data_IF_973058231632
#
_entry.id   IF_973058231632
#
_cell.length_a   1.000
_cell.length_b   1.000
_cell.length_c   1.000
_cell.angle_alpha   90.00
_cell.angle_beta   90.00
_cell.angle_gamma   90.00
#
_symmetry.space_group_name_H-M   'P 1'
#
loop_
_entity.id
_entity.type
_entity.pdbx_description
1 polymer ?
#
# COMPACT_ATOMS: atom_id res chain seq x y z
N UNK A 1 -7.59 1.41 10.57
CA UNK A 1 -6.81 1.95 9.90
C UNK A 1 -6.72 0.90 8.85
N UNK A 2 -5.86 -0.41 9.59
CA UNK A 2 -5.13 -1.59 8.57
C UNK A 2 -6.42 -1.74 7.49
N UNK A 3 -7.67 -2.05 8.33
CA UNK A 3 -8.53 -2.73 7.33
C UNK A 3 -9.50 -1.87 6.06
N UNK A 4 -9.10 -0.38 6.31
CA UNK A 4 -9.63 0.77 5.63
C UNK A 4 -9.09 0.25 4.81
N UNK A 5 -7.47 0.81 4.74
CA UNK A 5 -5.98 0.85 3.90
C UNK A 5 -5.98 -0.64 2.70
N UNK A 6 -7.02 -1.60 3.41
CA UNK A 6 -6.69 -2.87 2.40
C UNK A 6 -8.02 -2.77 1.65
N UNK A 7 -9.12 -2.43 2.37
CA UNK A 7 -10.01 -2.68 1.90
C UNK A 7 -9.86 -1.57 -0.09
N UNK A 8 -9.67 -0.57 0.19
CA UNK A 8 -9.39 0.21 -0.70
C UNK A 8 -8.26 0.19 -1.40
N UNK A 9 -6.89 -0.49 -1.08
CA UNK A 9 -6.15 -0.75 -2.01
C UNK A 9 -6.66 -2.06 -2.89
N UNK A 10 -7.26 -2.82 -2.46
CA UNK A 10 -8.22 -3.82 -3.08
C UNK A 10 -8.93 -3.66 -4.32
N UNK A 11 -9.27 -2.12 -4.34
CA UNK A 11 -10.02 -1.75 -5.66
C UNK A 11 -8.95 -0.94 -6.47
N UNK A 12 -7.84 -1.48 -6.44
CA UNK A 12 -6.69 -0.77 -7.69
C UNK A 12 -6.53 -2.07 -8.06
N UNK A 13 -6.51 -1.94 -9.85
CA UNK A 13 -6.61 -3.82 -9.88
C UNK A 13 -4.68 -4.31 -10.48
N UNK A 14 -4.05 -3.51 -10.02
CA UNK A 14 -2.42 -3.72 -10.19
C UNK A 14 -2.25 -3.67 -9.05
N UNK A 15 -2.81 -3.54 -7.90
CA UNK A 15 -2.36 -3.86 -6.56
C UNK A 15 -3.10 -5.39 -5.88
N UNK A 16 -2.45 -6.54 -5.30
CA UNK A 16 -2.93 -7.65 -4.51
C UNK A 16 -2.30 -7.69 -3.33
N UNK A 17 -3.10 -7.96 -2.50
CA UNK A 17 -2.71 -8.10 -0.93
C UNK A 17 -2.98 -9.62 -0.67
N UNK A 18 -1.99 -9.32 -0.50
CA UNK A 18 -0.63 -10.63 -0.29
C UNK A 18 -1.22 -11.76 0.83
N UNK A 19 -1.73 -10.96 1.96
CA UNK A 19 -1.63 -12.00 3.38
C UNK A 19 -2.92 -11.01 3.96
N UNK A 20 -3.42 -11.83 5.02
CA UNK A 20 -4.41 -11.31 5.63
C UNK A 20 -4.02 -10.12 6.39
N UNK A 21 -4.66 -9.25 6.83
CA UNK A 21 -4.54 -7.90 7.60
C UNK A 21 -5.41 -8.65 9.22
N UNK A 22 -4.74 -8.64 9.81
CA UNK A 22 -4.86 -9.26 11.69
C UNK A 22 -4.17 -8.36 12.43
N UNK A 23 -3.33 -7.20 12.02
CA UNK A 23 -2.67 -6.39 13.12
C UNK A 23 -2.97 -4.96 12.22
N UNK A 24 -1.97 -4.28 12.30
CA UNK A 24 -1.92 -2.58 11.44
C UNK A 24 -0.83 -2.94 10.25
N UNK A 25 -0.45 -4.06 9.74
CA UNK A 25 0.43 -4.16 8.64
C UNK A 25 -0.66 -4.59 7.44
N UNK A 26 -0.33 -4.01 6.48
CA UNK A 26 -0.97 -4.40 5.22
C UNK A 26 0.11 -5.05 4.43
N UNK A 27 0.47 -6.55 3.73
CA UNK A 27 0.75 -6.70 2.60
C UNK A 27 0.42 -6.87 1.47
N UNK A 28 1.07 -6.07 0.51
CA UNK A 28 0.44 -5.90 -0.77
C UNK A 28 1.98 -6.27 -1.99
N UNK A 29 1.40 -7.07 -3.01
CA UNK A 29 2.62 -7.00 -4.04
C UNK A 29 1.89 -5.55 -5.00
N UNK A 30 2.83 -4.61 -5.45
CA UNK A 30 2.68 -3.97 -6.26
C UNK A 30 3.55 -3.90 -7.58
N UNK A 31 3.59 -3.45 -8.85
CA UNK A 31 4.65 -3.52 -10.14
C UNK A 31 6.07 -2.65 -9.33
N UNK A 32 6.82 -3.55 -9.72
CA UNK A 32 8.54 -2.68 -9.28
C UNK A 32 8.75 -1.30 -9.67
N UNK A 33 7.85 -0.70 -11.06
CA UNK A 33 7.93 0.53 -10.94
C UNK A 33 7.53 1.46 -10.47
N UNK A 34 7.18 1.03 -9.33
CA UNK A 34 5.54 1.94 -8.53
C UNK A 34 6.49 2.46 -7.26
N UNK A 35 7.22 1.12 -7.22
CA UNK A 35 7.93 1.20 -5.64
C UNK A 35 8.35 2.84 -5.42
N UNK A 36 9.75 3.02 -6.85
CA UNK A 36 10.54 4.10 -6.44
C UNK A 36 9.52 5.43 -5.96
N UNK A 37 8.37 5.97 -6.91
CA UNK A 37 7.76 6.92 -6.85
C UNK A 37 7.18 6.52 -5.45
N UNK A 38 6.46 5.69 -4.94
CA UNK A 38 5.39 5.68 -3.70
C UNK A 38 6.25 6.10 -2.33
N UNK A 39 7.78 5.34 -2.60
CA UNK A 39 8.32 5.80 -1.46
C UNK A 39 9.17 7.06 -1.30
N UNK A 40 9.15 7.74 -2.20
CA UNK A 40 9.37 9.29 -2.66
C UNK A 40 8.47 10.11 -1.76
N UNK A 41 7.04 9.60 -1.49
CA UNK A 41 5.50 10.33 -1.35
C UNK A 41 5.60 9.79 0.34
N UNK A 42 6.01 8.95 0.20
CA UNK A 42 4.92 7.78 1.71
C UNK A 42 6.52 6.78 2.25
N UNK A 43 6.60 6.52 2.94
CA UNK A 43 7.76 5.92 3.86
C UNK A 43 6.91 4.36 4.15
N UNK A 44 7.92 3.38 3.02
CA UNK A 44 7.24 2.13 3.39
C UNK A 44 8.27 0.71 2.84
N UNK A 45 8.81 -0.36 3.35
CA UNK A 45 9.64 -1.31 3.46
C UNK A 45 9.09 -2.14 2.19
N UNK A 46 9.94 -2.53 1.49
CA UNK A 46 9.85 -4.06 0.53
C UNK A 46 10.26 -5.36 1.89
N UNK A 47 8.74 -6.03 1.66
CA UNK A 47 9.13 -7.24 2.50
C UNK A 47 9.49 -7.99 1.76
N UNK A 48 9.50 -8.40 0.39
CA UNK A 48 9.75 -9.46 -0.68
C UNK A 48 10.21 -8.84 -1.54
N UNK A 49 11.41 -8.42 -2.36
CA UNK A 49 11.99 -7.96 -3.40
C UNK A 49 11.87 -8.50 -4.44
N UNK A 50 11.81 -10.01 -4.41
CA UNK A 50 11.86 -11.25 -5.74
C UNK A 50 10.21 -11.24 -6.16
N UNK A 51 9.18 -10.78 -4.96
CA UNK A 51 8.06 -10.75 -5.24
C UNK A 51 7.39 -9.57 -5.83
N UNK A 52 7.94 -8.67 -5.01
CA UNK A 52 7.62 -6.97 -5.12
C UNK A 52 6.43 -6.56 -4.01
N UNK A 53 6.69 -7.41 -3.21
CA UNK A 53 5.34 -7.35 -1.45
C UNK A 53 6.14 -6.15 -0.76
N UNK A 54 4.98 -4.87 -0.67
CA UNK A 54 5.69 -4.20 0.36
C UNK A 54 4.56 -4.32 1.50
N UNK A 55 5.56 -3.89 2.55
CA UNK A 55 4.50 -3.93 4.47
C UNK A 55 4.15 -2.44 4.44
N UNK A 56 3.01 -1.79 3.98
CA UNK A 56 2.39 -0.74 4.83
C UNK A 56 1.79 -0.78 5.75
N UNK A 57 2.55 0.39 7.35
CA UNK A 57 2.28 -0.36 8.38
C UNK A 57 1.09 1.49 8.51
N UNK A 58 0.41 0.79 9.71
CA UNK A 58 -0.65 1.72 10.29
C UNK A 58 -0.23 2.33 11.78
N UNK A 59 -0.15 3.37 12.39
CA UNK A 59 -0.01 3.48 13.64
C UNK A 59 -1.22 4.15 13.82
N UNK A 60 -1.02 4.17 15.98
CA UNK A 60 -2.46 5.18 16.00
C UNK A 60 -2.80 6.67 15.69
N UNK A 61 -1.29 7.25 15.07
CA UNK A 61 -1.65 8.70 14.07
C UNK A 61 -2.17 8.52 13.13
N UNK A 62 -2.17 7.03 12.38
CA UNK A 62 -2.56 7.12 11.11
C UNK A 62 -4.30 7.70 10.54
N UNK A 63 -4.93 9.14 9.90
CA UNK A 63 -5.98 9.09 9.72
C UNK A 63 -6.49 8.48 8.35
N UNK A 64 -7.49 8.93 8.56
CA UNK A 64 -8.49 8.28 7.16
C UNK A 64 -8.13 8.96 6.31
N UNK A 65 -7.62 10.54 5.95
CA UNK A 65 -7.03 11.82 5.18
C UNK A 65 -5.75 11.07 4.75
N UNK A 66 -4.95 10.57 5.55
CA UNK A 66 -3.53 9.79 5.10
C UNK A 66 -4.00 8.23 4.12
N UNK A 67 -4.90 7.80 4.69
CA UNK A 67 -5.07 6.52 3.58
C UNK A 67 -5.85 6.72 2.49
N UNK A 68 -6.57 7.83 2.23
CA UNK A 68 -7.43 8.28 1.39
C UNK A 68 -6.47 9.26 0.33
N UNK A 69 -5.17 9.92 0.96
CA UNK A 69 -3.96 10.82 0.03
C UNK A 69 -3.12 9.33 -0.44
N UNK A 70 -3.04 8.63 0.16
CA UNK A 70 -2.15 7.12 -0.14
C UNK A 70 -2.71 6.84 -0.84
N UNK A 71 -4.15 6.35 -1.17
CA UNK A 71 -4.69 5.43 -1.94
C UNK A 71 -5.05 6.01 -3.37
N UNK A 72 -5.16 7.79 -3.32
CA UNK A 72 -5.02 7.98 -4.61
C UNK A 72 -3.70 8.27 -5.18
N UNK A 73 -2.93 8.49 -4.63
CA UNK A 73 -1.09 8.52 -5.26
C UNK A 73 -0.99 6.77 -5.97
N UNK A 74 -2.03 5.68 -4.70
CA UNK A 74 -1.69 4.33 -5.44
C UNK A 74 -2.33 4.12 -7.20
N UNK A 75 -3.57 4.60 -7.35
CA UNK A 75 -4.66 4.72 -8.16
C UNK A 75 -3.49 5.45 -9.06
N UNK A 76 -3.17 7.00 -9.14
CA UNK A 76 -1.98 7.72 -10.15
C UNK A 76 -1.28 6.87 -10.57
N UNK A 77 -0.43 5.62 -9.59
CA UNK A 77 0.83 4.78 -9.86
C UNK A 77 0.24 3.83 -11.02
N UNK A 78 -1.20 3.09 -10.75
CA UNK A 78 -1.37 2.08 -11.31
C UNK A 78 -2.19 2.19 -12.54
N UNK A 79 -2.58 3.52 -12.63
CA UNK A 79 -3.58 4.20 -14.16
C UNK A 79 -2.24 4.50 -14.97
N UNK A 80 -1.34 4.40 -15.25
CA UNK A 80 -0.07 4.29 -16.37
C UNK A 80 0.16 2.61 -16.58
#
# INVERSE_FOLDING_TARGET
MAALLEQEARTIPRITITQPVEANAVFAAIPREHLEPLQQEYFFYVWDEDRSIVRWMTSFDTTEEDIAGFITLLRKAGDH
#
